data_IF_957586455779
#
_entry.id   IF_957586455779
#
_cell.length_a   1.000
_cell.length_b   1.000
_cell.length_c   1.000
_cell.angle_alpha   90.00
_cell.angle_beta   90.00
_cell.angle_gamma   90.00
#
_symmetry.space_group_name_H-M   'P 1'
#
loop_
_entity.id
_entity.type
_entity.pdbx_description
1 polymer ?
#
# COMPACT_ATOMS: atom_id res chain seq x y z
N UNK A 1 23.68 -6.22 -26.42
CA UNK A 1 22.35 -5.60 -25.86
C UNK A 1 22.35 -6.03 -24.40
N UNK A 2 22.10 -4.36 -23.80
CA UNK A 2 22.13 -4.23 -22.23
C UNK A 2 21.47 -5.22 -21.46
N UNK A 3 22.43 -6.13 -20.41
CA UNK A 3 22.21 -7.25 -19.46
C UNK A 3 21.84 -5.75 -18.20
N UNK A 4 21.97 -4.88 -17.90
CA UNK A 4 22.04 -3.91 -17.24
C UNK A 4 20.63 -3.03 -16.49
N UNK A 5 19.37 -3.96 -17.11
CA UNK A 5 18.06 -3.45 -16.68
C UNK A 5 17.54 -4.86 -16.22
N UNK A 6 17.63 -5.36 -16.32
CA UNK A 6 17.25 -7.25 -15.75
C UNK A 6 16.46 -7.14 -14.07
N UNK A 7 15.65 -6.36 -13.95
CA UNK A 7 15.44 -6.98 -12.49
C UNK A 7 15.62 -8.07 -11.91
N UNK A 8 15.85 -8.14 -10.65
CA UNK A 8 16.45 -8.82 -9.49
C UNK A 8 15.02 -9.93 -9.60
N UNK A 9 15.34 -11.03 -9.25
CA UNK A 9 14.29 -12.17 -9.27
C UNK A 9 13.36 -11.69 -7.70
N UNK A 10 11.88 -11.43 -7.91
CA UNK A 10 11.26 -11.34 -6.93
C UNK A 10 11.03 -12.86 -5.94
N UNK A 11 11.90 -12.98 -4.79
CA UNK A 11 12.04 -14.24 -4.32
C UNK A 11 11.15 -13.78 -2.71
N UNK A 12 10.91 -12.57 -2.39
CA UNK A 12 10.45 -11.67 -1.00
C UNK A 12 9.34 -12.39 -0.14
N UNK A 13 8.82 -13.40 1.19
CA UNK A 13 7.65 -13.51 1.54
C UNK A 13 7.02 -12.51 1.73
N UNK A 14 5.67 -12.54 1.53
CA UNK A 14 4.37 -11.50 1.67
C UNK A 14 4.29 -11.47 2.91
N UNK A 15 4.96 -11.99 4.09
CA UNK A 15 4.41 -11.69 4.90
C UNK A 15 5.80 -11.39 5.82
N UNK A 16 6.82 -11.18 5.42
CA UNK A 16 8.61 -10.39 5.73
C UNK A 16 7.88 -8.88 6.16
N UNK A 17 8.56 -8.53 7.09
CA UNK A 17 8.69 -7.08 7.30
C UNK A 17 9.03 -6.29 6.43
N UNK A 18 9.54 -6.10 5.55
CA UNK A 18 9.86 -5.58 4.08
C UNK A 18 9.51 -5.43 2.94
N UNK A 19 8.62 -6.78 2.72
CA UNK A 19 7.76 -7.22 2.07
C UNK A 19 7.32 -6.00 1.66
N UNK A 20 6.50 -5.02 1.54
CA UNK A 20 5.95 -4.12 1.24
C UNK A 20 7.20 -2.93 0.36
N UNK A 21 8.32 -2.53 1.22
CA UNK A 21 9.62 -1.72 0.94
C UNK A 21 10.16 -2.52 -0.50
N UNK A 22 10.38 -3.93 -0.42
CA UNK A 22 11.12 -4.61 -1.32
C UNK A 22 10.05 -4.44 -2.70
N UNK A 23 8.87 -5.18 -2.45
CA UNK A 23 7.97 -4.94 -3.46
C UNK A 23 7.75 -4.09 -4.12
N UNK A 24 7.44 -2.57 -3.22
CA UNK A 24 7.59 -1.42 -4.24
C UNK A 24 8.55 -0.88 -5.45
N UNK A 25 9.73 -1.14 -4.81
CA UNK A 25 11.20 -0.99 -5.41
C UNK A 25 11.16 -1.81 -6.35
N UNK A 26 10.86 -3.08 -6.29
CA UNK A 26 10.88 -4.52 -7.24
C UNK A 26 9.71 -4.27 -8.15
N UNK A 27 8.47 -3.70 -8.07
CA UNK A 27 7.53 -3.27 -8.89
C UNK A 27 7.96 -2.35 -10.04
N UNK A 28 8.67 -1.11 -9.10
CA UNK A 28 9.13 -0.05 -9.70
C UNK A 28 10.72 -0.52 -11.27
N UNK A 29 11.36 -1.34 -10.63
CA UNK A 29 12.53 -1.41 -11.53
C UNK A 29 12.19 -2.51 -12.81
N UNK A 30 10.37 -3.32 -12.36
CA UNK A 30 10.24 -3.82 -13.46
C UNK A 30 9.29 -3.27 -14.29
N UNK A 31 8.75 -2.03 -14.08
CA UNK A 31 8.18 -1.03 -15.02
C UNK A 31 9.34 -0.36 -15.61
N UNK A 32 10.38 0.39 -15.23
CA UNK A 32 11.24 0.61 -16.15
C UNK A 32 12.42 -0.69 -17.30
N UNK A 33 11.99 -1.82 -16.61
CA UNK A 33 12.72 -3.11 -17.56
C UNK A 33 11.38 -2.88 -18.51
N UNK A 34 10.47 -2.89 -18.33
CA UNK A 34 8.90 -3.37 -19.70
C UNK A 34 9.52 -2.35 -20.51
N UNK A 35 9.35 -0.73 -19.63
CA UNK A 35 9.79 0.54 -20.84
C UNK A 35 10.59 0.63 -21.80
N UNK A 36 12.07 -0.74 -21.40
CA UNK A 36 13.21 -0.39 -21.87
C UNK A 36 12.79 -1.52 -23.07
N UNK A 37 12.23 -2.69 -22.76
CA UNK A 37 11.51 -3.57 -24.22
C UNK A 37 11.69 -2.97 -25.78
N UNK A 38 11.54 -3.53 -26.37
CA UNK A 38 11.35 -2.93 -27.64
C UNK A 38 10.01 -3.66 -28.29
N UNK A 39 9.17 -2.18 -28.22
CA UNK A 39 7.83 -2.42 -28.67
C UNK A 39 7.31 -3.10 -29.85
N UNK A 40 8.04 -4.14 -30.52
CA UNK A 40 7.71 -4.65 -32.03
C UNK A 40 8.59 -5.29 -32.13
N UNK A 41 8.10 -6.95 -31.93
CA UNK A 41 6.93 -7.19 -31.51
C UNK A 41 6.87 -7.10 -30.18
N UNK A 42 5.01 -7.07 -29.91
CA UNK A 42 5.21 -6.48 -28.18
C UNK A 42 5.45 -7.63 -27.14
N UNK A 43 6.47 -7.16 -26.15
CA UNK A 43 6.90 -8.02 -25.08
C UNK A 43 5.54 -9.10 -24.69
N UNK A 44 6.06 -10.34 -24.47
CA UNK A 44 4.84 -10.84 -23.56
C UNK A 44 5.33 -10.65 -21.92
N UNK A 45 4.58 -9.73 -21.45
CA UNK A 45 4.69 -9.35 -20.29
C UNK A 45 4.43 -10.18 -19.30
N UNK A 46 3.58 -11.21 -19.73
CA UNK A 46 3.28 -12.26 -18.07
C UNK A 46 4.41 -13.00 -18.38
N UNK A 47 5.38 -13.53 -19.47
CA UNK A 47 6.44 -14.87 -19.52
C UNK A 47 7.33 -13.97 -19.32
N UNK A 48 7.79 -12.30 -19.45
CA UNK A 48 8.51 -11.86 -18.52
C UNK A 48 8.55 -11.42 -17.38
N UNK A 49 7.37 -11.63 -16.84
CA UNK A 49 6.94 -11.68 -14.84
C UNK A 49 7.28 -13.11 -14.70
N UNK A 50 7.19 -13.87 -15.39
CA UNK A 50 7.42 -15.58 -14.54
C UNK A 50 8.84 -15.79 -14.59
N UNK A 51 9.37 -15.08 -15.56
CA UNK A 51 10.90 -15.31 -15.78
C UNK A 51 11.66 -14.56 -14.72
N UNK A 52 10.86 -13.42 -13.80
CA UNK A 52 11.67 -12.97 -12.82
C UNK A 52 10.98 -12.72 -11.05
N UNK A 53 10.43 -13.88 -11.04
CA UNK A 53 9.83 -13.89 -9.74
C UNK A 53 9.87 -15.25 -9.67
N UNK A 54 10.55 -15.45 -7.80
CA UNK A 54 10.53 -17.19 -7.30
C UNK A 54 9.16 -17.80 -7.71
N UNK A 55 10.11 -19.20 -7.57
CA UNK A 55 8.92 -20.12 -7.25
C UNK A 55 7.83 -20.47 -6.51
N UNK A 56 7.84 -19.62 -4.84
CA UNK A 56 7.25 -19.15 -4.63
C UNK A 56 6.29 -18.40 -4.63
N UNK A 57 6.53 -17.43 -5.51
CA UNK A 57 5.61 -16.14 -6.08
C UNK A 57 5.11 -16.56 -7.22
N UNK A 58 5.77 -17.37 -8.11
CA UNK A 58 4.88 -17.84 -9.38
C UNK A 58 3.39 -18.49 -8.92
N UNK A 59 3.45 -19.28 -7.50
CA UNK A 59 2.47 -20.41 -7.40
C UNK A 59 1.37 -19.69 -6.87
N UNK A 60 0.95 -17.93 -6.31
CA UNK A 60 0.54 -17.28 -6.61
C UNK A 60 -0.25 -16.69 -7.77
N UNK A 61 0.97 -16.72 -8.84
CA UNK A 61 -0.01 -15.93 -10.44
C UNK A 61 -0.15 -17.25 -11.31
N UNK A 62 0.02 -18.74 -10.76
CA UNK A 62 0.26 -19.96 -11.95
C UNK A 62 -1.39 -19.62 -12.54
N UNK A 63 -2.69 -19.72 -12.03
CA UNK A 63 -3.51 -19.28 -12.61
C UNK A 63 -3.50 -18.41 -13.30
N UNK A 64 -3.31 -16.95 -13.30
CA UNK A 64 -3.42 -16.04 -13.80
C UNK A 64 -3.27 -15.85 -15.24
N UNK A 65 -4.01 -15.65 -16.35
CA UNK A 65 -3.77 -15.69 -17.61
C UNK A 65 -3.58 -14.44 -18.26
N UNK A 66 -3.18 -13.30 -17.55
CA UNK A 66 -2.81 -12.08 -18.16
C UNK A 66 -1.94 -11.11 -16.88
N UNK A 67 -0.74 -10.48 -17.49
CA UNK A 67 0.08 -9.87 -16.69
C UNK A 67 -0.80 -9.35 -15.87
N UNK A 68 -2.07 -8.24 -15.96
CA UNK A 68 -2.97 -7.32 -15.32
C UNK A 68 -3.52 -8.34 -14.02
N UNK A 69 -3.65 -9.53 -14.34
CA UNK A 69 -4.57 -10.18 -13.29
C UNK A 69 -3.22 -10.89 -12.01
N UNK A 70 -2.30 -11.78 -12.84
CA UNK A 70 -0.96 -11.75 -11.99
C UNK A 70 -0.40 -10.60 -11.14
N UNK A 71 -0.93 -9.37 -11.58
CA UNK A 71 0.03 -8.10 -10.93
C UNK A 71 -1.41 -7.83 -10.36
N UNK A 72 -2.65 -7.62 -10.31
CA UNK A 72 -3.34 -7.39 -9.56
C UNK A 72 -3.51 -8.43 -8.13
N UNK A 73 -3.18 -9.51 -8.12
CA UNK A 73 -2.64 -10.68 -6.98
C UNK A 73 -1.32 -10.25 -6.68
N UNK A 74 -0.83 -9.76 -7.01
CA UNK A 74 0.86 -9.44 -6.35
C UNK A 74 0.46 -8.37 -5.66
N UNK A 75 -0.39 -7.21 -6.47
CA UNK A 75 -0.44 -6.43 -5.33
C UNK A 75 -1.30 -7.02 -4.23
N UNK A 76 -2.25 -7.10 -4.18
CA UNK A 76 -2.90 -7.74 -2.96
C UNK A 76 -2.35 -8.74 -1.93
N UNK A 77 -1.25 -9.06 -2.06
CA UNK A 77 -1.03 -9.80 -1.45
C UNK A 77 0.29 -9.06 -0.89
N UNK A 78 1.19 -8.40 -1.64
CA UNK A 78 2.11 -7.38 -0.65
C UNK A 78 2.09 -6.06 -0.31
N UNK A 79 0.91 -5.17 -1.16
CA UNK A 79 0.74 -3.97 -1.12
C UNK A 79 -0.91 -4.27 -0.47
N UNK A 80 -1.09 -4.88 0.54
CA UNK A 80 -2.30 -4.94 1.28
C UNK A 80 -2.86 -3.78 1.44
N UNK A 81 -4.24 -3.06 1.41
CA UNK A 81 -4.49 -1.68 1.17
C UNK A 81 -4.38 -1.75 2.87
N UNK A 82 -3.92 -0.70 3.09
CA UNK A 82 -3.75 0.00 4.48
C UNK A 82 -4.97 0.56 5.03
N UNK A 83 -5.12 0.26 6.17
CA UNK A 83 -6.44 0.47 6.97
C UNK A 83 -6.66 1.97 7.12
N UNK A 84 -7.36 3.07 5.78
CA UNK A 84 -7.55 4.35 6.05
C UNK A 84 -7.62 4.41 7.34
N UNK A 85 -8.64 4.18 8.18
CA UNK A 85 -9.31 5.09 9.09
C UNK A 85 -8.41 4.35 10.25
N UNK A 86 -7.41 3.24 10.16
CA UNK A 86 -6.52 2.77 10.78
C UNK A 86 -5.34 4.15 10.99
N UNK A 87 -4.70 4.66 9.56
CA UNK A 87 -3.92 5.24 9.66
C UNK A 87 -4.13 6.92 9.79
N UNK A 88 -5.49 7.45 9.87
CA UNK A 88 -5.92 8.74 10.01
C UNK A 88 -5.48 8.65 11.43
N UNK A 89 -6.39 7.75 11.87
CA UNK A 89 -6.78 7.93 13.06
C UNK A 89 -4.65 8.07 14.23
N UNK A 90 -3.85 7.25 13.53
CA UNK A 90 -2.26 7.31 13.82
C UNK A 90 -2.14 8.76 13.72
N UNK A 91 -2.16 9.06 12.47
CA UNK A 91 -1.87 10.51 12.28
C UNK A 91 -2.73 11.42 13.48
N UNK A 92 -3.72 11.57 13.61
CA UNK A 92 -4.43 12.43 14.87
C UNK A 92 -3.83 12.10 15.55
N UNK A 93 -3.69 11.09 16.26
CA UNK A 93 -3.17 10.71 17.45
C UNK A 93 -1.64 11.08 17.84
N UNK A 94 -1.15 11.37 16.58
CA UNK A 94 0.81 11.32 16.74
C UNK A 94 1.20 12.96 17.16
N UNK A 95 1.70 12.41 18.46
CA UNK A 95 2.10 13.80 18.98
C UNK A 95 3.53 13.94 19.08
N UNK A 96 3.98 15.27 19.11
CA UNK A 96 5.96 15.40 19.26
C UNK A 96 6.33 15.01 20.81
N UNK A 97 7.37 14.19 20.49
CA UNK A 97 8.06 13.45 21.24
C UNK A 97 9.01 14.45 22.19
N UNK A 98 8.97 14.42 23.79
CA UNK A 98 10.25 15.16 24.50
C UNK A 98 11.84 15.02 23.65
N UNK A 99 12.22 16.19 23.28
CA UNK A 99 13.66 16.62 22.43
C UNK A 99 13.22 16.15 20.76
N UNK A 100 12.21 15.62 20.51
CA UNK A 100 12.05 16.08 19.10
C UNK A 100 11.79 16.99 18.14
N UNK A 101 12.70 17.66 17.47
CA UNK A 101 12.82 18.96 16.68
C UNK A 101 11.03 18.56 16.31
N UNK A 102 10.55 20.23 15.91
CA UNK A 102 9.40 20.63 14.65
C UNK A 102 9.88 20.09 13.45
N UNK A 103 10.81 20.06 12.93
CA UNK A 103 11.35 19.66 11.48
C UNK A 103 11.27 18.00 11.37
N UNK A 104 11.35 17.70 12.64
CA UNK A 104 11.03 15.93 12.79
C UNK A 104 10.11 15.54 12.67
N UNK A 105 9.48 15.84 13.65
CA UNK A 105 7.89 16.18 13.83
C UNK A 105 6.89 16.26 12.80
N UNK A 106 7.75 17.30 11.67
CA UNK A 106 6.58 17.10 10.66
C UNK A 106 6.80 16.49 9.43
N UNK A 107 8.08 15.71 9.65
CA UNK A 107 8.97 14.39 8.97
C UNK A 107 7.67 13.52 9.05
N UNK A 108 8.01 13.06 10.37
CA UNK A 108 6.76 11.92 10.66
C UNK A 108 5.50 12.18 10.45
N UNK A 109 5.02 13.37 10.68
CA UNK A 109 3.37 13.47 10.61
C UNK A 109 3.49 13.31 8.59
N UNK A 110 4.53 13.98 7.79
CA UNK A 110 4.23 13.81 6.36
C UNK A 110 4.65 11.85 6.23
N UNK A 111 4.68 11.50 7.09
CA UNK A 111 5.57 10.37 6.32
C UNK A 111 3.92 9.12 6.55
N UNK A 112 3.18 9.34 7.91
CA UNK A 112 2.01 9.07 8.44
C UNK A 112 1.13 9.66 7.19
N UNK A 113 0.66 10.21 6.65
CA UNK A 113 -0.19 11.12 6.00
C UNK A 113 0.07 10.33 4.19
N UNK A 114 0.59 9.61 3.86
CA UNK A 114 1.15 8.82 2.95
C UNK A 114 -0.04 7.51 3.29
N UNK A 115 -0.34 6.83 4.11
CA UNK A 115 -0.87 5.65 4.38
C UNK A 115 -2.52 6.61 4.37
N UNK A 116 -2.49 7.47 4.37
CA UNK A 116 -3.94 8.14 5.14
C UNK A 116 -5.28 7.72 3.71
N UNK A 117 -4.40 7.93 2.48
CA UNK A 117 -5.20 8.42 1.15
C UNK A 117 -5.88 9.06 1.52
N UNK A 118 -5.33 9.87 1.00
CA UNK A 118 -6.08 11.15 1.21
C UNK A 118 -6.71 11.62 -0.59
N UNK A 119 -8.16 11.78 -0.56
CA UNK A 119 -8.12 11.67 -2.03
C UNK A 119 -9.49 13.38 -2.59
N UNK A 120 -9.50 13.23 -3.70
CA UNK A 120 -10.45 14.70 -3.88
C UNK A 120 -11.76 13.87 -3.69
N UNK A 121 -12.46 14.45 -2.88
CA UNK A 121 -13.70 14.11 -2.71
C UNK A 121 -14.84 15.30 -2.35
N UNK A 122 -16.23 15.24 -2.68
CA UNK A 122 -16.83 16.02 -2.34
C UNK A 122 -17.20 16.68 -0.84
N UNK A 123 -17.10 17.94 -0.89
CA UNK A 123 -17.39 18.63 0.94
C UNK A 123 -18.60 17.83 1.75
N UNK A 124 -19.10 17.27 1.39
CA UNK A 124 -20.21 16.05 1.94
C UNK A 124 -19.46 15.42 2.78
N UNK A 125 -18.64 14.28 1.62
CA UNK A 125 -17.71 13.25 1.62
C UNK A 125 -16.66 13.32 2.61
N UNK A 126 -16.03 14.38 2.42
CA UNK A 126 -15.32 15.05 3.50
C UNK A 126 -15.38 15.69 5.07
N UNK A 127 -16.80 16.17 5.07
CA UNK A 127 -17.60 16.44 6.39
C UNK A 127 -17.51 14.94 6.91
N UNK A 128 -18.14 13.76 6.53
CA UNK A 128 -18.19 12.68 6.70
C UNK A 128 -17.21 12.06 7.73
N UNK A 129 -16.36 12.13 6.49
CA UNK A 129 -14.91 11.12 7.12
C UNK A 129 -14.24 12.28 8.35
N UNK A 130 -14.43 13.18 8.50
CA UNK A 130 -14.01 14.36 9.50
C UNK A 130 -14.73 13.79 10.93
N UNK A 131 -15.82 14.20 10.71
CA UNK A 131 -17.00 13.64 12.04
C UNK A 131 -16.39 11.95 12.39
N UNK A 132 -16.17 10.82 11.46
CA UNK A 132 -15.70 9.75 11.41
C UNK A 132 -14.48 9.59 12.35
N UNK A 133 -13.88 10.42 12.05
CA UNK A 133 -12.33 10.27 12.43
C UNK A 133 -12.27 10.88 13.25
N UNK A 134 -12.89 12.15 13.65
CA UNK A 134 -13.09 12.36 15.13
C UNK A 134 -13.99 11.82 16.11
N UNK A 135 -14.66 11.36 15.61
CA UNK A 135 -15.99 10.45 16.82
C UNK A 135 -14.57 9.31 17.15
N UNK A 136 -14.22 8.52 16.61
CA UNK A 136 -12.98 7.36 16.73
C UNK A 136 -11.93 7.97 17.71
N UNK A 137 -11.65 8.87 17.84
CA UNK A 137 -10.66 9.16 18.30
C UNK A 137 -10.93 9.87 19.79
N UNK A 138 -11.91 10.61 19.59
CA UNK A 138 -12.86 10.53 20.93
C UNK A 138 -13.44 10.10 21.51
N UNK A 139 -13.21 8.62 21.30
CA UNK A 139 -14.02 7.43 22.13
C UNK A 139 -12.96 7.38 23.52
N UNK A 140 -13.81 7.02 24.82
CA UNK A 140 -13.42 6.67 25.69
C UNK A 140 -13.22 5.16 26.07
N UNK A 141 -13.66 4.66 25.64
CA UNK A 141 -13.59 3.02 25.61
C UNK A 141 -12.16 2.42 24.39
N UNK A 142 -11.56 1.81 24.82
CA UNK A 142 -10.31 1.93 24.12
C UNK A 142 -10.91 0.37 23.54
N UNK A 143 -11.71 -0.19 23.61
CA UNK A 143 -11.66 -1.88 23.28
C UNK A 143 -12.83 -1.12 21.93
N UNK A 144 -13.83 -0.50 22.10
CA UNK A 144 -15.21 0.15 21.11
C UNK A 144 -13.82 0.57 19.55
N UNK A 145 -12.87 1.42 20.42
CA UNK A 145 -12.43 1.95 19.30
C UNK A 145 -11.65 1.23 18.81
N UNK A 146 -10.85 0.24 19.21
CA UNK A 146 -10.01 -1.05 18.45
C UNK A 146 -10.99 -1.43 17.51
N UNK A 147 -12.28 -1.93 17.97
CA UNK A 147 -13.48 -2.90 17.18
C UNK A 147 -13.76 -1.50 16.01
N UNK A 148 -13.30 -0.68 16.19
CA UNK A 148 -14.24 0.39 14.46
C UNK A 148 -12.77 0.24 14.06
N UNK A 149 -11.23 0.35 14.29
CA UNK A 149 -10.47 0.49 13.89
C UNK A 149 -9.97 -0.26 13.33
N UNK A 150 -10.25 -1.36 12.93
CA UNK A 150 -10.37 -3.15 12.86
C UNK A 150 -10.93 -3.04 11.16
N UNK A 151 -11.90 -2.31 11.28
CA UNK A 151 -12.69 -2.55 9.87
C UNK A 151 -11.81 -1.92 8.71
N UNK A 152 -12.19 -2.15 7.55
CA UNK A 152 -10.83 -1.84 6.16
C UNK A 152 -12.62 -0.46 5.52
N UNK A 153 -13.04 -0.32 5.79
CA UNK A 153 -13.90 0.44 5.28
C UNK A 153 -15.24 0.78 6.44
N UNK A 154 -15.40 1.72 7.00
CA UNK A 154 -16.22 2.38 8.13
C UNK A 154 -17.05 3.64 7.41
N UNK A 155 -18.37 3.49 6.92
CA UNK A 155 -19.47 4.74 6.96
C UNK A 155 -19.65 5.06 8.33
N UNK A 156 -20.18 6.51 7.83
CA UNK A 156 -20.36 7.39 9.18
C UNK A 156 -21.60 6.29 9.67
N UNK A 157 -22.50 5.56 8.67
CA UNK A 157 -23.72 5.53 9.37
C UNK A 157 -23.36 4.11 10.07
N UNK A 158 -22.36 3.66 10.02
CA UNK A 158 -21.50 1.83 9.89
C UNK A 158 -20.74 2.01 11.28
N UNK A 159 -21.04 3.00 11.73
CA UNK A 159 -19.90 3.47 12.79
C UNK A 159 -20.53 3.50 14.22
N UNK A 160 -22.14 4.36 13.75
CA UNK A 160 -22.82 4.18 15.35
C UNK A 160 -23.64 2.81 15.36
#
# INVERSE_FOLDING_TARGET
MDRHLRPAVLTTDPSSPDALNTWRHWKRTFDFFLESLPTTPAPNQLATLVNVVGPSIYELIAESDSYETAIKVLLGVYDKPKNEIFARHLLSCCKQEPGQSPDQYLQKLKTLAKDCNFQAVTAEVHKNEAIRDAFISGLISPQIRQRLLEKNKLDLETAY
#
